data_IF_314839870735
#
_entry.id   IF_314839870735
#
_cell.length_a   1.000
_cell.length_b   1.000
_cell.length_c   1.000
_cell.angle_alpha   90.00
_cell.angle_beta   90.00
_cell.angle_gamma   90.00
#
_symmetry.space_group_name_H-M   'P 1'
#
loop_
_entity.id
_entity.type
_entity.pdbx_description
1 polymer ?
#
# COMPACT_ATOMS: atom_id res chain seq x y z
N UNK A 1 -28.18 -49.79 -2.91
CA UNK A 1 -28.95 -48.30 -3.04
C UNK A 1 -27.90 -47.38 -3.44
N UNK A 2 -28.36 -47.08 -4.53
CA UNK A 2 -27.12 -46.33 -5.99
C UNK A 2 -27.03 -45.20 -5.44
N UNK A 3 -26.13 -44.36 -4.90
CA UNK A 3 -26.21 -42.73 -4.84
C UNK A 3 -26.71 -41.98 -6.24
N UNK A 4 -27.82 -41.60 -6.64
CA UNK A 4 -27.86 -40.82 -7.15
C UNK A 4 -27.40 -39.74 -7.62
N UNK A 5 -25.58 -39.07 -7.91
CA UNK A 5 -25.06 -37.66 -7.99
C UNK A 5 -26.40 -36.88 -8.70
N UNK A 6 -26.85 -35.69 -7.75
CA UNK A 6 -27.19 -34.76 -8.60
C UNK A 6 -26.12 -33.72 -8.92
N UNK A 7 -25.64 -33.55 -10.19
CA UNK A 7 -24.97 -32.23 -10.80
C UNK A 7 -26.17 -31.53 -10.99
N UNK A 8 -26.43 -30.57 -10.80
CA UNK A 8 -27.07 -29.04 -11.55
C UNK A 8 -26.01 -28.56 -12.24
N UNK A 9 -26.52 -28.34 -13.64
CA UNK A 9 -25.32 -27.36 -14.23
C UNK A 9 -25.96 -26.23 -13.85
N UNK A 10 -25.58 -24.67 -14.09
CA UNK A 10 -25.81 -23.71 -13.72
C UNK A 10 -26.35 -23.68 -14.93
N UNK A 11 -28.00 -23.24 -14.75
CA UNK A 11 -28.28 -22.61 -15.75
C UNK A 11 -28.00 -21.15 -16.08
N UNK A 12 -27.59 -20.76 -16.91
CA UNK A 12 -27.19 -19.53 -17.18
C UNK A 12 -27.94 -18.96 -18.24
N UNK A 13 -29.55 -18.63 -17.88
CA UNK A 13 -30.50 -18.90 -19.18
C UNK A 13 -30.13 -17.93 -20.18
N UNK A 14 -29.42 -17.06 -20.21
CA UNK A 14 -28.78 -16.21 -21.25
C UNK A 14 -27.47 -15.74 -21.06
N UNK A 15 -26.46 -16.44 -20.69
CA UNK A 15 -24.81 -16.87 -21.12
C UNK A 15 -24.72 -18.14 -21.07
N UNK A 16 -23.54 -18.27 -22.57
CA UNK A 16 -23.19 -19.36 -22.90
C UNK A 16 -21.72 -19.30 -22.18
N UNK A 17 -21.75 -19.51 -21.11
CA UNK A 17 -20.14 -20.12 -20.76
C UNK A 17 -19.27 -20.14 -22.41
N UNK A 18 -18.24 -19.57 -22.29
CA UNK A 18 -17.44 -19.77 -23.84
C UNK A 18 -17.19 -21.24 -23.99
N UNK A 19 -16.74 -22.16 -25.17
CA UNK A 19 -16.34 -23.10 -25.32
C UNK A 19 -15.00 -23.41 -24.84
N UNK A 20 -14.11 -22.42 -24.27
CA UNK A 20 -13.01 -22.57 -23.75
C UNK A 20 -12.77 -21.93 -22.26
N UNK A 21 -13.95 -22.63 -21.85
CA UNK A 21 -13.88 -22.55 -19.89
C UNK A 21 -13.22 -23.90 -19.52
N UNK A 22 -12.66 -23.66 -18.28
CA UNK A 22 -11.97 -24.61 -17.92
C UNK A 22 -12.05 -24.87 -16.33
N UNK A 23 -12.77 -26.16 -16.02
CA UNK A 23 -12.86 -26.10 -14.48
C UNK A 23 -11.57 -26.84 -13.21
N UNK A 24 -11.34 -26.13 -12.41
CA UNK A 24 -10.53 -26.84 -11.65
C UNK A 24 -11.02 -27.02 -10.25
N UNK A 25 -10.66 -27.84 -8.89
CA UNK A 25 -10.58 -28.00 -8.11
C UNK A 25 -9.70 -26.81 -7.31
N UNK A 26 -9.99 -26.04 -6.41
CA UNK A 26 -9.19 -24.97 -5.50
C UNK A 26 -9.16 -24.51 -4.35
N UNK A 27 -8.32 -25.05 -3.11
CA UNK A 27 -8.59 -24.74 -1.67
C UNK A 27 -8.72 -23.32 -1.34
N UNK A 28 -8.68 -22.23 -2.55
CA UNK A 28 -9.31 -20.92 -2.23
C UNK A 28 -9.78 -20.17 -3.64
N UNK A 29 -10.56 -19.02 -3.34
CA UNK A 29 -10.72 -18.06 -4.45
C UNK A 29 -9.39 -17.30 -5.14
N UNK A 30 -8.61 -17.19 -3.69
CA UNK A 30 -7.11 -16.61 -4.45
C UNK A 30 -6.43 -17.84 -5.64
N UNK A 31 -6.37 -19.06 -4.82
CA UNK A 31 -5.80 -19.75 -5.82
C UNK A 31 -6.56 -19.93 -7.43
N UNK A 32 -7.89 -19.70 -7.56
CA UNK A 32 -8.50 -19.53 -8.80
C UNK A 32 -8.74 -18.51 -9.61
N UNK A 33 -7.63 -17.67 -8.95
CA UNK A 33 -7.72 -16.05 -9.42
C UNK A 33 -6.01 -16.36 -10.18
N UNK A 34 -5.15 -17.17 -9.12
CA UNK A 34 -3.60 -17.21 -9.43
C UNK A 34 -3.73 -18.15 -10.93
N UNK A 35 -4.76 -19.30 -10.96
CA UNK A 35 -4.70 -20.51 -11.65
C UNK A 35 -5.34 -19.69 -13.42
N UNK A 36 -6.03 -18.99 -12.91
CA UNK A 36 -6.59 -18.17 -14.31
C UNK A 36 -5.88 -17.05 -15.01
N UNK A 37 -4.75 -16.21 -14.05
CA UNK A 37 -3.55 -15.21 -14.80
C UNK A 37 -2.82 -16.18 -15.21
N UNK A 38 -2.23 -17.69 -14.63
CA UNK A 38 -1.24 -18.82 -14.98
C UNK A 38 -1.87 -19.33 -16.53
N UNK A 39 -2.61 -19.34 -16.92
CA UNK A 39 -3.48 -19.60 -18.26
C UNK A 39 -3.47 -18.36 -19.22
N UNK A 40 -3.07 -17.19 -18.95
CA UNK A 40 -3.67 -15.89 -19.90
C UNK A 40 -5.09 -15.65 -19.74
N UNK A 41 -5.94 -16.11 -18.83
CA UNK A 41 -7.29 -16.13 -18.66
C UNK A 41 -7.78 -14.90 -18.16
N UNK A 42 -9.02 -14.41 -18.46
CA UNK A 42 -9.14 -13.28 -18.23
C UNK A 42 -10.43 -12.77 -17.30
N UNK A 43 -10.86 -14.02 -16.26
CA UNK A 43 -11.97 -13.96 -15.99
C UNK A 43 -11.96 -15.38 -15.01
N UNK A 44 -13.19 -15.73 -13.75
CA UNK A 44 -13.55 -16.65 -13.45
C UNK A 44 -14.31 -16.94 -12.51
N UNK A 45 -15.32 -17.94 -12.39
CA UNK A 45 -16.52 -18.69 -11.15
C UNK A 45 -15.74 -19.00 -10.12
N UNK A 46 -15.96 -19.02 -9.12
CA UNK A 46 -15.45 -19.79 -7.72
C UNK A 46 -16.77 -20.14 -7.38
N UNK A 47 -17.07 -21.38 -6.92
CA UNK A 47 -17.76 -21.99 -5.97
C UNK A 47 -17.24 -22.47 -4.60
N UNK A 48 -18.02 -21.69 -3.90
CA UNK A 48 -16.92 -21.52 -2.11
C UNK A 48 -17.07 -22.91 -1.88
N UNK A 49 -18.30 -23.53 -1.60
CA UNK A 49 -18.69 -24.55 -1.38
C UNK A 49 -18.28 -25.92 -1.51
N UNK A 50 -18.67 -25.98 -2.75
CA UNK A 50 -17.50 -27.27 -3.67
C UNK A 50 -15.92 -27.43 -4.18
N UNK A 51 -15.70 -26.05 -3.78
CA UNK A 51 -14.24 -25.49 -4.25
C UNK A 51 -13.93 -25.10 -5.60
N UNK A 52 -14.84 -25.34 -6.79
CA UNK A 52 -14.75 -25.15 -7.81
C UNK A 52 -14.16 -23.39 -8.44
N UNK A 53 -13.59 -23.86 -9.43
CA UNK A 53 -12.58 -22.49 -10.28
C UNK A 53 -13.46 -22.64 -11.35
N UNK A 54 -14.02 -22.30 -12.41
CA UNK A 54 -14.20 -22.00 -13.65
C UNK A 54 -13.76 -20.88 -14.25
N UNK A 55 -12.10 -21.56 -15.04
CA UNK A 55 -11.58 -19.93 -15.48
C UNK A 55 -11.88 -19.87 -17.00
N UNK A 56 -12.28 -18.40 -17.86
CA UNK A 56 -12.44 -17.66 -18.91
C UNK A 56 -11.07 -16.80 -19.69
N UNK A 57 -11.41 -17.64 -21.21
CA UNK A 57 -9.78 -17.01 -21.73
C UNK A 57 -10.71 -15.39 -21.75
N UNK A 58 -12.09 -15.05 -21.92
CA UNK A 58 -12.68 -13.94 -22.13
C UNK A 58 -12.74 -12.76 -21.29
N UNK A 59 -12.69 -11.87 -21.23
CA UNK A 59 -13.02 -10.68 -19.90
C UNK A 59 -14.72 -10.75 -19.85
N UNK A 60 -15.30 -11.09 -19.13
CA UNK A 60 -17.01 -10.96 -19.05
C UNK A 60 -17.14 -9.56 -18.50
N UNK A 61 -17.26 -8.77 -19.53
CA UNK A 61 -17.49 -6.82 -18.85
C UNK A 61 -19.04 -6.86 -18.39
N UNK A 62 -19.80 -8.15 -17.81
CA UNK A 62 -21.24 -7.63 -17.80
C UNK A 62 -21.81 -8.77 -17.11
N UNK A 63 -22.69 -8.45 -16.00
CA UNK A 63 -23.39 -9.83 -15.24
C UNK A 63 -25.00 -9.88 -15.77
N UNK A 64 -25.10 -9.11 -17.13
CA UNK A 64 -26.90 -8.73 -17.16
C UNK A 64 -27.70 -10.22 -17.50
N UNK A 65 -27.06 -11.27 -17.46
CA UNK A 65 -27.32 -12.63 -17.82
C UNK A 65 -26.96 -13.70 -16.91
N UNK A 66 -26.72 -13.56 -15.80
CA UNK A 66 -26.02 -14.25 -14.56
C UNK A 66 -26.79 -14.61 -13.80
N UNK A 67 -27.37 -15.38 -13.51
CA UNK A 67 -28.64 -15.98 -12.75
C UNK A 67 -27.39 -16.53 -11.08
N UNK A 68 -27.81 -15.84 -10.13
CA UNK A 68 -27.08 -16.49 -8.59
C UNK A 68 -27.71 -17.86 -8.53
N UNK A 69 -26.41 -18.82 -8.03
CA UNK A 69 -26.93 -19.93 -7.00
C UNK A 69 -26.39 -19.70 -6.00
N UNK A 70 -27.24 -20.46 -4.55
CA UNK A 70 -26.20 -20.36 -3.63
C UNK A 70 -24.98 -21.70 -3.66
N UNK A 71 -23.94 -20.49 -3.00
CA UNK A 71 -22.61 -21.50 -3.04
C UNK A 71 -22.02 -20.98 -4.35
N UNK A 72 -21.98 -19.98 -5.26
CA UNK A 72 -21.28 -19.92 -6.34
C UNK A 72 -20.87 -17.74 -6.06
N UNK A 73 -19.96 -17.96 -6.30
CA UNK A 73 -19.36 -15.89 -5.97
C UNK A 73 -18.70 -15.50 -7.56
N UNK A 74 -19.39 -15.11 -7.99
CA UNK A 74 -18.61 -14.66 -10.04
C UNK A 74 -17.29 -13.77 -9.69
N UNK A 75 -16.18 -13.45 -10.40
CA UNK A 75 -15.19 -13.01 -10.26
C UNK A 75 -15.42 -12.74 -11.35
N UNK A 76 -15.21 -11.81 -11.86
CA UNK A 76 -14.59 -10.87 -13.16
C UNK A 76 -13.36 -10.24 -12.66
N UNK A 77 -12.41 -11.50 -13.72
CA UNK A 77 -11.06 -10.58 -13.40
C UNK A 77 -10.60 -9.32 -13.76
N UNK A 78 -11.36 -8.15 -12.89
CA UNK A 78 -10.02 -7.48 -12.79
C UNK A 78 -10.14 -7.62 -11.28
N UNK A 79 -9.36 -8.21 -10.75
CA UNK A 79 -8.94 -8.25 -9.10
C UNK A 79 -8.54 -6.64 -8.67
N UNK A 80 -9.09 -6.01 -7.81
CA UNK A 80 -9.17 -4.64 -7.40
C UNK A 80 -8.12 -4.21 -6.94
N UNK A 81 -7.34 -4.08 -7.99
CA UNK A 81 -5.72 -3.55 -7.86
C UNK A 81 -5.58 -2.13 -6.95
N UNK A 82 -6.81 -0.93 -6.76
CA UNK A 82 -6.35 0.54 -6.51
C UNK A 82 -8.09 0.93 -5.63
N UNK A 83 -7.68 1.87 -5.06
CA UNK A 83 -9.02 2.33 -4.50
C UNK A 83 -9.80 3.22 -5.51
N UNK A 84 -9.19 3.20 -7.15
CA UNK A 84 -10.40 3.88 -7.51
C UNK A 84 -11.13 2.46 -8.90
N UNK A 85 -10.37 1.20 -8.51
CA UNK A 85 -11.41 -0.06 -8.68
C UNK A 85 -12.64 0.19 -7.95
N UNK A 86 -12.04 0.18 -6.65
CA UNK A 86 -13.23 -0.43 -5.68
C UNK A 86 -14.71 0.87 -5.46
N UNK A 87 -14.12 2.03 -6.20
CA UNK A 87 -15.16 3.16 -6.39
C UNK A 87 -16.09 2.56 -7.18
N UNK A 88 -15.56 2.34 -8.54
CA UNK A 88 -15.56 1.83 -9.72
C UNK A 88 -16.72 0.57 -9.56
N UNK A 89 -15.96 -0.02 -8.94
CA UNK A 89 -16.41 -1.12 -8.43
C UNK A 89 -17.65 -1.69 -7.90
N UNK A 90 -18.45 -0.69 -6.90
CA UNK A 90 -19.34 0.34 -6.16
C UNK A 90 -19.31 1.65 -5.94
N UNK A 91 -20.05 2.58 -5.99
CA UNK A 91 -19.56 3.63 -5.48
C UNK A 91 -19.92 3.98 -3.93
N UNK A 92 -21.10 2.87 -3.46
CA UNK A 92 -21.12 3.04 -1.91
C UNK A 92 -20.14 2.39 -1.13
N UNK A 93 -18.76 2.12 -1.06
CA UNK A 93 -17.84 2.41 -0.67
C UNK A 93 -17.03 3.35 0.32
N UNK A 94 -17.06 2.99 0.99
CA UNK A 94 -16.42 4.65 2.08
C UNK A 94 -15.02 4.73 2.57
N UNK A 95 -14.52 5.31 2.63
CA UNK A 95 -12.64 5.46 3.22
C UNK A 95 -12.67 4.72 3.98
N UNK A 96 -11.33 3.77 4.29
CA UNK A 96 -11.20 2.66 5.22
C UNK A 96 -10.19 1.56 4.20
N UNK A 97 -9.97 0.67 5.42
CA UNK A 97 -9.15 -0.24 5.30
C UNK A 97 -9.62 -1.82 4.18
N UNK A 98 -8.71 -1.65 2.89
CA UNK A 98 -9.42 -2.72 2.34
C UNK A 98 -8.61 -3.79 1.40
N UNK A 99 -8.65 -5.22 1.02
CA UNK A 99 -8.00 -6.02 0.57
C UNK A 99 -7.63 -5.69 -1.27
N UNK A 100 -7.03 -5.41 -1.25
CA UNK A 100 -6.26 -5.10 -2.55
C UNK A 100 -5.34 -6.45 -3.19
N UNK A 101 -5.43 -6.22 -4.76
CA UNK A 101 -4.27 -7.40 -5.67
C UNK A 101 -3.83 -6.67 -6.23
N UNK A 102 -2.73 -5.90 -6.44
CA UNK A 102 -2.18 -5.20 -7.20
C UNK A 102 -1.21 -5.83 -8.12
N UNK A 103 -0.88 -5.43 -9.38
CA UNK A 103 -0.03 -6.29 -10.40
C UNK A 103 1.23 -6.04 -9.76
N UNK A 104 1.87 -4.93 -9.64
CA UNK A 104 3.15 -5.26 -9.21
C UNK A 104 3.97 -5.93 -7.89
N UNK A 105 2.90 -6.73 -6.82
CA UNK A 105 2.80 -7.16 -6.23
C UNK A 105 2.20 -8.77 -6.57
N UNK A 106 2.05 -8.70 -8.08
CA UNK A 106 2.06 -10.28 -8.57
C UNK A 106 1.10 -10.73 -8.21
N UNK A 107 0.01 -9.54 -7.72
CA UNK A 107 -1.42 -9.68 -7.04
C UNK A 107 -1.63 -10.49 -5.97
N UNK A 108 -0.57 -10.30 -5.11
CA UNK A 108 -0.34 -11.28 -3.35
C UNK A 108 -1.29 -9.80 -3.24
N UNK A 109 -2.32 -10.30 -2.04
CA UNK A 109 -2.55 -9.61 -1.34
C UNK A 109 -2.47 -8.60 -0.44
N UNK A 110 -2.84 -7.37 -0.45
CA UNK A 110 -2.21 -6.28 0.21
C UNK A 110 -3.11 -5.61 1.08
N UNK A 111 -3.04 -5.17 2.04
CA UNK A 111 -4.15 -4.07 3.06
C UNK A 111 -3.80 -2.83 2.90
N UNK A 112 -4.52 -1.53 2.45
CA UNK A 112 -4.55 -0.15 1.39
C UNK A 112 -5.61 0.15 2.13
N UNK A 113 -5.55 1.52 2.65
CA UNK A 113 -6.34 2.53 3.29
C UNK A 113 -6.59 3.32 2.16
N UNK A 114 -7.71 3.03 1.75
CA UNK A 114 -8.27 4.25 0.50
C UNK A 114 -9.16 5.57 1.24
N UNK A 115 -8.78 6.35 0.64
CA UNK A 115 -8.88 7.94 0.66
C UNK A 115 -9.20 8.51 -0.07
N UNK A 116 -10.82 8.87 0.49
CA UNK A 116 -11.19 10.21 -0.99
C UNK A 116 -12.55 9.00 -1.93
N UNK A 117 -13.23 8.44 -0.98
CA UNK A 117 -13.98 7.11 -2.24
C UNK A 117 -15.25 7.98 -3.06
N UNK A 118 -15.59 9.15 -1.73
CA UNK A 118 -16.53 9.94 -2.38
C UNK A 118 -16.01 10.78 -3.69
N UNK A 119 -14.56 10.91 -3.69
CA UNK A 119 -14.14 12.13 -4.85
C UNK A 119 -13.84 11.58 -6.02
N UNK A 120 -13.46 12.18 -6.78
CA UNK A 120 -13.14 11.87 -8.17
C UNK A 120 -11.97 11.27 -8.52
N UNK A 121 -10.99 11.03 -7.38
CA UNK A 121 -9.36 11.04 -7.26
C UNK A 121 -9.26 10.21 -6.02
N UNK A 122 -9.61 8.74 -5.71
CA UNK A 122 -9.55 8.29 -4.54
C UNK A 122 -8.04 8.12 -4.24
N UNK A 123 -7.83 7.71 -3.05
CA UNK A 123 -5.69 7.50 -2.95
C UNK A 123 -5.59 6.36 -2.32
N UNK A 124 -4.42 5.55 -2.54
CA UNK A 124 -3.83 4.71 -1.77
C UNK A 124 -3.33 5.15 -0.62
N UNK A 125 -3.05 4.45 1.29
CA UNK A 125 -2.09 4.84 1.94
C UNK A 125 -1.84 3.60 2.40
N UNK A 126 -0.66 3.57 3.19
CA UNK A 126 -0.13 2.72 4.48
C UNK A 126 -0.60 3.10 5.52
N UNK A 127 -1.25 2.31 6.35
CA UNK A 127 -1.17 2.45 7.57
C UNK A 127 -0.04 2.10 8.70
N UNK A 128 0.04 2.78 9.24
CA UNK A 128 1.62 2.78 10.24
C UNK A 128 0.80 2.29 11.68
N UNK A 129 1.55 0.82 12.12
CA UNK A 129 1.50 0.74 13.10
C UNK A 129 2.48 0.99 14.30
N UNK A 130 3.78 1.45 14.15
CA UNK A 130 4.49 1.87 14.70
C UNK A 130 5.37 3.54 14.29
N UNK A 131 5.76 3.95 15.71
CA UNK A 131 6.28 5.83 15.17
C UNK A 131 6.74 5.40 14.64
N UNK A 132 6.80 6.59 13.51
CA UNK A 132 6.96 7.44 12.25
C UNK A 132 7.35 8.13 12.38
N UNK A 133 8.44 8.99 12.24
CA UNK A 133 8.78 10.56 12.26
C UNK A 133 10.08 11.03 11.93
N UNK A 134 10.22 12.46 11.76
CA UNK A 134 11.37 13.09 11.17
C UNK A 134 11.20 14.68 12.02
N UNK A 135 13.05 14.91 12.57
CA UNK A 135 12.64 16.03 12.95
C UNK A 135 14.08 16.72 12.70
N UNK A 136 13.78 18.32 12.38
CA UNK A 136 14.54 18.88 12.39
C UNK A 136 14.28 20.07 13.89
N UNK A 137 15.33 19.87 14.54
CA UNK A 137 15.32 20.78 16.10
C UNK A 137 15.43 22.04 15.72
N UNK A 138 14.55 22.79 16.83
CA UNK A 138 14.43 24.28 16.76
C UNK A 138 15.94 24.63 17.26
N UNK A 139 16.54 26.46 16.45
CA UNK A 139 18.13 26.48 16.68
C UNK A 139 19.14 25.58 15.57
N UNK A 140 20.27 25.73 15.41
CA UNK A 140 21.62 25.41 14.98
C UNK A 140 23.32 25.34 15.90
N UNK A 141 23.61 24.38 15.67
CA UNK A 141 25.01 24.92 16.40
C UNK A 141 25.71 26.07 16.06
N UNK A 142 26.31 26.78 16.73
CA UNK A 142 27.25 28.07 16.18
C UNK A 142 28.45 28.14 17.47
N UNK A 143 29.04 29.27 17.09
CA UNK A 143 30.71 28.98 17.41
C UNK A 143 31.87 28.71 16.90
N UNK A 144 32.80 28.28 17.32
CA UNK A 144 33.90 27.79 16.55
C UNK A 144 34.07 26.76 18.00
N UNK A 145 33.67 26.54 19.20
CA UNK A 145 33.89 25.24 20.10
C UNK A 145 33.32 24.74 19.89
N UNK A 146 33.99 23.24 20.66
CA UNK A 146 33.48 22.56 21.28
C UNK A 146 32.15 21.96 21.97
N UNK A 147 31.80 22.80 22.28
CA UNK A 147 30.71 23.15 23.46
C UNK A 147 29.28 22.83 23.21
N UNK A 148 28.68 22.56 22.09
CA UNK A 148 27.44 22.20 21.18
C UNK A 148 26.48 23.18 21.64
N UNK A 149 26.86 24.69 21.72
CA UNK A 149 25.44 25.60 22.12
C UNK A 149 24.64 25.77 20.58
N UNK A 150 23.94 25.90 20.99
CA UNK A 150 22.70 26.18 20.73
C UNK A 150 21.84 27.40 20.31
N UNK A 151 22.00 27.94 19.19
CA UNK A 151 21.14 29.34 18.97
C UNK A 151 20.01 28.80 18.20
N UNK A 152 18.73 29.22 19.20
CA UNK A 152 17.63 29.20 18.83
C UNK A 152 16.92 29.98 17.85
N UNK A 153 17.39 31.37 17.58
CA UNK A 153 17.04 32.28 16.71
C UNK A 153 17.71 31.66 15.49
N UNK A 154 18.44 31.29 15.09
CA UNK A 154 19.01 30.54 13.57
C UNK A 154 19.12 29.46 13.38
N UNK A 155 17.66 29.14 12.98
CA UNK A 155 16.73 27.97 12.64
C UNK A 155 16.52 27.82 10.78
N UNK A 156 16.65 26.94 10.31
CA UNK A 156 16.41 26.69 9.14
C UNK A 156 15.71 25.58 8.08
N UNK A 157 14.51 25.58 8.34
CA UNK A 157 13.32 24.73 7.91
C UNK A 157 13.28 23.51 9.04
N UNK A 158 13.00 24.15 10.56
CA UNK A 158 12.74 23.43 11.57
C UNK A 158 11.23 23.30 12.07
N UNK A 159 11.03 21.62 12.57
CA UNK A 159 9.84 21.08 12.42
C UNK A 159 10.15 19.67 12.99
N UNK A 160 9.25 19.29 13.30
CA UNK A 160 8.72 18.15 13.59
C UNK A 160 7.33 16.93 12.86
N UNK A 161 7.28 16.31 12.28
CA UNK A 161 6.34 15.60 11.83
C UNK A 161 6.40 14.34 12.18
N UNK A 162 4.97 13.70 12.47
CA UNK A 162 4.72 12.38 12.56
C UNK A 162 3.47 11.80 11.17
N UNK A 163 3.64 10.77 10.96
CA UNK A 163 3.04 10.04 10.35
C UNK A 163 1.51 8.76 10.58
N UNK A 164 1.14 8.62 10.39
CA UNK A 164 -0.22 7.63 10.55
C UNK A 164 -0.39 6.75 9.66
N UNK A 165 -0.04 7.48 8.25
CA UNK A 165 -0.19 6.71 7.09
C UNK A 165 0.31 7.50 6.29
N UNK A 166 1.30 6.60 5.39
CA UNK A 166 1.83 7.00 4.08
C UNK A 166 1.31 6.58 2.62
N UNK A 167 1.34 8.02 2.04
CA UNK A 167 0.94 7.68 0.43
C UNK A 167 1.90 6.58 -0.38
N UNK A 168 1.40 5.47 -1.13
CA UNK A 168 1.39 4.91 -1.66
C UNK A 168 1.28 4.78 -2.96
N UNK A 169 2.33 5.21 -4.16
CA UNK A 169 1.37 4.23 -5.93
C UNK A 169 1.52 3.16 -5.54
N UNK A 170 0.61 2.92 -6.12
CA UNK A 170 0.08 0.99 -5.97
C UNK A 170 0.51 0.97 -7.16
N UNK A 171 0.98 1.34 -8.12
CA UNK A 171 1.09 0.95 -9.51
C UNK A 171 2.72 0.93 -9.45
N UNK A 172 3.54 1.34 -8.84
CA UNK A 172 5.05 1.39 -8.77
C UNK A 172 5.47 0.90 -7.56
N UNK A 173 4.91 0.74 -6.57
CA UNK A 173 5.52 0.49 -5.22
C UNK A 173 5.67 1.65 -4.40
N UNK A 174 6.00 2.78 -5.10
CA UNK A 174 7.08 4.32 -4.53
C UNK A 174 6.20 4.83 -3.22
N UNK A 175 6.81 5.17 -2.11
CA UNK A 175 6.22 5.89 -0.77
C UNK A 175 5.84 7.51 -1.95
N UNK A 176 4.60 8.18 -1.88
CA UNK A 176 4.69 9.51 -2.44
C UNK A 176 4.60 10.17 -1.19
N UNK A 177 4.81 11.64 -1.06
CA UNK A 177 5.12 12.84 -0.15
C UNK A 177 3.59 13.17 -0.06
N UNK A 178 2.88 13.31 1.02
CA UNK A 178 1.78 13.53 0.90
C UNK A 178 1.57 13.60 2.79
N UNK A 179 1.29 15.03 3.19
CA UNK A 179 0.73 15.18 4.66
C UNK A 179 -0.23 14.96 4.97
N UNK A 180 -1.57 14.26 4.41
CA UNK A 180 -2.94 14.15 4.61
C UNK A 180 -2.86 13.47 6.00
N UNK A 181 -2.73 12.37 6.30
CA UNK A 181 -2.12 11.96 7.74
C UNK A 181 -0.88 11.75 8.61
N UNK A 182 -0.83 12.95 8.49
CA UNK A 182 0.02 13.47 9.52
C UNK A 182 -0.40 14.31 10.55
N UNK A 183 0.60 14.37 11.96
CA UNK A 183 0.82 15.19 12.87
C UNK A 183 1.89 16.34 12.48
N UNK A 184 2.08 17.49 12.82
CA UNK A 184 2.32 17.90 12.92
C UNK A 184 2.93 18.73 14.25
N UNK A 185 3.67 18.58 14.77
CA UNK A 185 4.20 19.14 16.20
C UNK A 185 4.71 20.24 16.57
N UNK A 186 5.63 20.18 15.63
CA UNK A 186 6.20 22.27 15.36
C UNK A 186 6.35 22.56 13.98
N UNK A 187 6.83 23.63 14.17
CA UNK A 187 7.71 24.14 12.76
C UNK A 187 6.89 23.45 11.63
N UNK A 188 7.79 23.53 10.32
CA UNK A 188 7.36 23.49 9.00
C UNK A 188 7.47 22.10 8.83
N UNK A 189 6.10 21.01 8.06
CA UNK A 189 6.22 19.30 7.29
C UNK A 189 7.90 19.33 6.94
N UNK A 190 8.06 18.01 7.89
CA UNK A 190 9.65 17.15 7.37
C UNK A 190 8.73 15.97 6.29
N UNK A 191 9.69 15.79 5.11
CA UNK A 191 9.76 14.94 4.51
C UNK A 191 9.95 13.38 5.01
N UNK A 192 9.63 12.53 4.73
CA UNK A 192 9.36 11.26 4.71
C UNK A 192 10.38 10.37 4.82
N UNK A 193 10.65 9.77 6.11
CA UNK A 193 12.89 9.35 5.94
C UNK A 193 13.58 10.30 6.00
N UNK A 194 13.40 11.14 6.30
CA UNK A 194 14.64 12.43 6.57
C UNK A 194 15.02 12.35 8.05
N UNK A 195 16.54 12.66 8.20
CA UNK A 195 17.34 12.67 9.34
C UNK A 195 17.94 14.16 8.80
N UNK A 196 17.66 15.04 9.42
CA UNK A 196 18.31 16.34 8.25
C UNK A 196 18.19 17.69 9.60
N UNK A 197 19.12 18.08 9.73
CA UNK A 197 19.72 19.46 10.22
C UNK A 197 20.69 20.21 9.83
N UNK A 198 20.87 21.91 10.03
CA UNK A 198 21.61 22.46 9.50
C UNK A 198 22.83 23.24 10.60
N UNK A 199 23.16 22.54 11.19
CA UNK A 199 24.43 22.87 12.04
C UNK A 199 25.75 24.02 11.34
N UNK A 200 26.58 24.12 12.20
CA UNK A 200 27.92 25.48 11.17
C UNK A 200 28.93 24.49 11.13
N UNK A 201 29.92 24.35 10.19
CA UNK A 201 30.30 23.56 9.65
C UNK A 201 31.73 22.47 11.23
N UNK A 202 32.00 23.83 12.41
CA UNK A 202 33.52 23.02 12.79
C UNK A 202 32.42 22.11 14.01
N UNK A 203 30.96 22.15 14.61
CA UNK A 203 29.89 21.59 15.80
C UNK A 203 29.86 20.46 15.35
N UNK A 204 29.50 20.08 14.29
CA UNK A 204 28.72 18.61 13.92
C UNK A 204 29.62 17.32 14.15
N UNK A 205 31.12 17.88 14.16
CA UNK A 205 32.41 16.55 13.90
C UNK A 205 32.34 16.61 15.60
N UNK A 206 32.30 17.09 16.65
CA UNK A 206 32.61 17.13 17.93
C UNK A 206 30.87 16.72 19.12
N UNK A 207 29.70 17.66 18.27
CA UNK A 207 28.31 17.45 19.03
C UNK A 207 27.78 16.66 18.30
N UNK A 208 26.47 15.59 19.16
CA UNK A 208 25.91 14.91 18.56
C UNK A 208 24.69 15.31 17.43
N UNK A 209 24.59 14.90 16.73
CA UNK A 209 23.96 15.33 15.11
C UNK A 209 22.65 15.43 15.70
N UNK A 210 21.80 16.05 15.16
CA UNK A 210 20.52 17.20 15.91
C UNK A 210 19.73 16.49 15.29
N UNK A 211 19.25 15.90 13.64
CA UNK A 211 18.45 15.77 13.32
C UNK A 211 17.87 14.42 13.36
N UNK A 212 16.93 14.06 13.27
CA UNK A 212 16.57 12.59 13.54
C UNK A 212 15.16 12.19 12.70
N UNK A 213 15.32 10.69 11.80
CA UNK A 213 14.81 10.17 11.15
C UNK A 213 14.22 8.80 11.28
N UNK A 214 12.93 8.33 11.71
CA UNK A 214 12.43 7.26 11.90
C UNK A 214 11.52 6.90 11.01
N UNK A 215 11.45 5.73 10.45
CA UNK A 215 10.87 4.87 9.48
C UNK A 215 10.88 3.33 9.88
N UNK A 216 9.41 2.83 10.32
CA UNK A 216 8.75 1.68 10.73
C UNK A 216 7.84 1.40 10.06
N UNK A 217 7.83 0.30 9.28
CA UNK A 217 6.58 -0.13 8.54
C UNK A 217 6.40 -1.56 9.30
N UNK A 218 6.60 -2.02 10.05
CA UNK A 218 6.75 -3.45 11.02
C UNK A 218 4.91 -3.69 10.96
N UNK A 219 4.44 -4.69 10.66
CA UNK A 219 3.03 -4.79 10.72
C UNK A 219 2.28 -4.16 9.57
N UNK A 220 2.97 -4.40 8.84
CA UNK A 220 1.96 -2.83 7.78
C UNK A 220 1.33 -3.95 6.46
N UNK A 221 2.13 -5.37 6.80
CA UNK A 221 1.99 -6.51 5.65
C UNK A 221 3.22 -6.08 4.21
N UNK A 222 4.28 -4.87 4.97
CA UNK A 222 5.49 -4.79 3.91
C UNK A 222 6.49 -4.60 3.96
N UNK A 223 7.59 -4.37 3.43
CA UNK A 223 8.77 -4.43 3.93
C UNK A 223 9.27 -3.14 2.94
N UNK A 224 10.75 -2.10 3.50
CA UNK A 224 11.09 -1.27 2.60
C UNK A 224 12.07 -2.36 1.57
N UNK A 225 11.70 -1.80 0.39
CA UNK A 225 13.05 -2.41 -0.56
C UNK A 225 14.43 -2.26 -0.50
N UNK A 226 14.94 -3.01 -0.81
CA UNK A 226 16.60 -3.80 0.23
C UNK A 226 17.05 -2.71 -0.84
N UNK A 227 16.80 -2.65 -2.53
CA UNK A 227 17.63 -2.37 -3.26
C UNK A 227 17.60 -0.70 -3.15
N UNK A 228 16.99 0.12 -2.01
CA UNK A 228 17.18 1.76 -1.94
C UNK A 228 17.43 2.17 -0.19
N UNK A 229 18.24 2.13 -0.35
CA UNK A 229 19.46 2.56 0.80
C UNK A 229 18.95 4.24 1.46
N UNK A 230 19.46 4.61 2.47
CA UNK A 230 19.50 5.99 2.99
C UNK A 230 21.28 6.16 2.74
N UNK A 231 21.49 7.28 2.33
CA UNK A 231 22.60 8.12 1.65
C UNK A 231 22.59 9.59 2.45
N UNK A 232 24.13 9.79 2.76
CA UNK A 232 23.88 11.24 2.94
C UNK A 232 23.88 12.26 2.02
N UNK A 233 23.10 13.13 2.18
CA UNK A 233 22.38 14.43 1.61
C UNK A 233 22.72 15.61 2.30
N UNK A 234 22.97 16.36 0.96
CA UNK A 234 23.38 17.83 1.33
C UNK A 234 24.80 18.13 1.77
N UNK A 235 24.85 19.71 2.33
CA UNK A 235 26.59 20.31 2.33
C UNK A 235 27.12 19.79 3.51
N UNK A 236 28.11 19.55 3.35
CA UNK A 236 28.86 18.88 4.60
C UNK A 236 28.38 17.70 5.28
N UNK A 237 27.45 16.90 4.91
CA UNK A 237 26.52 16.28 5.86
C UNK A 237 27.18 15.05 6.49
N UNK A 238 26.62 14.74 7.69
CA UNK A 238 26.87 13.78 8.21
C UNK A 238 25.37 12.90 8.74
N UNK A 239 25.52 11.82 8.34
CA UNK A 239 24.44 10.29 8.52
C UNK A 239 24.88 9.88 9.50
N UNK A 240 24.43 9.55 10.45
CA UNK A 240 24.49 8.38 11.18
C UNK A 240 23.50 7.28 11.32
N UNK A 241 23.97 6.23 10.78
CA UNK A 241 22.51 4.95 11.05
C UNK A 241 22.69 4.78 12.22
N UNK A 242 21.58 4.28 12.52
CA UNK A 242 21.43 3.71 14.30
C UNK A 242 21.23 2.22 14.03
N UNK A 243 19.74 2.60 12.94
CA UNK A 243 19.44 1.33 12.79
C UNK A 243 18.81 1.41 10.88
N UNK A 244 19.33 -0.14 10.70
CA UNK A 244 18.96 -0.34 9.18
C UNK A 244 18.32 -1.91 9.47
N UNK A 245 17.14 -2.45 9.12
CA UNK A 245 16.54 -3.89 8.45
C UNK A 245 15.57 -3.52 7.50
N UNK A 246 15.05 -4.61 7.35
CA UNK A 246 14.26 -4.58 5.83
C UNK A 246 13.05 -3.92 6.38
N UNK A 247 12.30 -3.78 7.57
CA UNK A 247 11.80 -2.85 7.90
C UNK A 247 11.44 -1.77 8.80
N UNK A 248 12.61 -1.24 9.11
CA UNK A 248 12.39 0.09 10.28
C UNK A 248 14.32 0.31 9.71
N UNK A 249 14.31 1.89 9.67
CA UNK A 249 15.41 2.68 9.40
C UNK A 249 14.99 3.24 10.78
N UNK A 250 16.24 3.70 11.41
CA UNK A 250 16.41 5.23 12.61
C UNK A 250 17.45 5.66 12.12
N UNK A 251 17.72 7.06 12.13
CA UNK A 251 19.01 7.31 11.98
C UNK A 251 18.94 8.82 12.18
N UNK A 252 20.39 9.55 12.44
CA UNK A 252 20.35 10.75 12.83
C UNK A 252 21.62 11.59 11.77
N UNK A 253 21.33 13.36 11.56
CA UNK A 253 21.47 13.66 10.75
C UNK A 253 21.83 15.11 10.83
N UNK A 254 23.14 15.32 10.32
CA UNK A 254 22.90 16.70 10.78
C UNK A 254 24.37 17.28 9.96
N UNK A 255 25.07 18.89 9.61
CA UNK A 255 25.98 19.55 8.51
C UNK A 255 26.03 20.84 8.63
N UNK A 256 26.28 21.23 7.61
CA UNK A 256 25.58 22.41 6.78
C UNK A 256 24.74 22.50 5.76
N UNK A 257 23.97 21.96 6.78
CA UNK A 257 22.17 22.14 5.82
C UNK A 257 22.53 20.68 5.24
N UNK A 258 22.45 19.27 6.10
CA UNK A 258 22.64 17.75 6.12
C UNK A 258 22.58 17.06 6.38
N UNK A 259 22.03 15.30 6.10
CA UNK A 259 21.92 14.35 7.06
C UNK A 259 21.45 13.33 5.89
N UNK A 260 20.70 12.04 6.51
CA UNK A 260 20.24 11.35 6.18
C UNK A 260 18.90 11.42 4.84
N UNK A 261 19.59 10.74 3.94
CA UNK A 261 18.19 10.96 3.13
C UNK A 261 18.30 9.61 2.34
N UNK A 262 16.27 9.25 2.08
CA UNK A 262 16.59 7.92 0.98
C UNK A 262 17.43 8.52 -0.28
N UNK A 263 17.89 7.54 -0.79
CA UNK A 263 18.41 7.13 -2.17
C UNK A 263 17.90 7.22 -3.10
N UNK A 264 17.09 8.34 -3.78
CA UNK A 264 16.51 8.64 -4.36
C UNK A 264 14.75 8.48 -3.61
N UNK A 265 13.98 7.69 -3.89
CA UNK A 265 13.36 7.62 -3.79
C UNK A 265 12.79 6.08 -2.61
N UNK A 266 11.70 6.05 -1.99
CA UNK A 266 11.32 4.92 -0.90
C UNK A 266 10.09 4.12 -1.84
N UNK A 267 10.85 2.68 -1.78
CA UNK A 267 9.64 1.48 -1.91
C UNK A 267 9.41 0.91 -1.26
N UNK A 268 8.11 0.14 -1.21
CA UNK A 268 7.19 -0.91 -0.43
C UNK A 268 7.76 -1.89 -0.92
N UNK A 269 7.49 -3.11 -0.74
CA UNK A 269 7.45 -4.54 -1.63
C UNK A 269 6.53 -5.46 -0.20
N UNK A 270 5.61 -6.48 -1.19
CA UNK A 270 5.43 -7.37 0.08
C UNK A 270 6.08 -8.07 0.71
N UNK A 271 5.98 -7.91 2.01
CA UNK A 271 6.42 -9.12 2.95
C UNK A 271 6.04 -10.64 3.17
N UNK A 272 6.43 -11.11 2.29
CA UNK A 272 5.89 -12.64 1.88
C UNK A 272 5.78 -13.63 2.50
N UNK A 273 6.70 -13.54 3.95
CA UNK A 273 5.86 -14.51 5.06
C UNK A 273 4.57 -14.23 6.04
N UNK A 274 4.56 -12.92 5.91
CA UNK A 274 3.10 -12.32 6.66
C UNK A 274 2.23 -12.73 5.84
N UNK A 275 0.95 -13.43 6.35
CA UNK A 275 -0.32 -13.94 5.68
C UNK A 275 -1.32 -12.78 6.83
N UNK A 276 -1.46 -11.51 6.00
CA UNK A 276 -2.08 -10.54 7.11
C UNK A 276 -3.90 -11.25 7.39
N UNK A 277 -4.48 -10.57 9.11
CA UNK A 277 -5.35 -11.46 9.28
C UNK A 277 -6.42 -10.87 8.73
N UNK A 278 -7.29 -11.57 7.78
CA UNK A 278 -8.19 -11.48 6.54
C UNK A 278 -9.55 -10.57 7.63
N UNK A 279 -9.43 -10.32 8.73
CA UNK A 279 -10.69 -9.40 9.36
C UNK A 279 -9.88 -8.01 9.72
N UNK A 280 -8.58 -7.82 8.95
CA UNK A 280 -7.89 -6.58 8.91
C UNK A 280 -8.25 -5.62 8.38
N UNK A 281 -8.81 -6.35 7.30
CA UNK A 281 -9.62 -4.77 6.01
C UNK A 281 -10.72 -5.89 5.47
N UNK A 282 -11.73 -4.62 4.41
CA UNK A 282 -12.67 -5.50 3.92
C UNK A 282 -12.41 -5.70 2.81
N UNK A 283 -12.76 -7.00 2.63
CA UNK A 283 -12.68 -7.98 0.90
C UNK A 283 -13.94 -6.86 0.23
N UNK A 284 -13.15 -5.83 -0.58
CA UNK A 284 -14.54 -5.45 -1.76
C UNK A 284 -15.24 -6.76 -2.88
N UNK A 285 -16.88 -6.26 -2.81
CA UNK A 285 -17.50 -7.33 -3.99
C UNK A 285 -18.12 -5.90 -5.01
N UNK A 286 -17.76 -6.17 -6.45
CA UNK A 286 -18.53 -5.74 -7.18
C UNK A 286 -20.06 -6.40 -7.00
N UNK A 287 -20.62 -4.55 -6.89
CA UNK A 287 -22.42 -4.65 -7.59
C UNK A 287 -22.80 -4.93 -8.45
N UNK A 288 -22.98 -5.75 -9.61
CA UNK A 288 -23.01 -5.70 -10.94
C UNK A 288 -24.97 -4.90 -10.74
N UNK A 289 -24.90 -3.71 -11.15
CA UNK A 289 -26.33 -3.26 -11.14
C UNK A 289 -26.75 -3.51 -12.71
N UNK A 290 -28.06 -4.15 -12.65
CA UNK A 290 -28.66 -4.63 -14.23
C UNK A 290 -29.05 -2.91 -14.24
N UNK A 291 -28.98 -2.22 -15.74
CA UNK A 291 -29.60 -0.98 -15.99
C UNK A 291 -30.93 -1.66 -16.44
N UNK A 292 -31.82 -1.26 -15.64
CA UNK A 292 -33.42 -1.60 -16.35
C UNK A 292 -33.26 -0.47 -17.08
N UNK A 293 -33.38 -0.40 -18.42
CA UNK A 293 -33.32 0.37 -19.63
C UNK A 293 -34.18 -0.87 -20.15
N UNK A 294 -35.21 -1.38 -19.99
CA UNK A 294 -36.43 -1.89 -20.35
C UNK A 294 -36.64 -1.29 -21.76
N UNK A 295 -37.05 -1.57 -23.25
CA UNK A 295 -37.39 -0.96 -24.01
C UNK A 295 -38.83 -0.38 -23.62
N UNK A 296 -39.05 0.82 -23.95
CA UNK A 296 -40.15 1.19 -25.39
C UNK A 296 -40.05 1.03 -26.17
#
# INVERSE_FOLDING_TARGET
>A
MVFKDFNFILFISNYVIPDQSSMFYTRSRLHCAIITRGRGHQSFFYHRDIRACITLSEKINSAQNLTYGDGFQYWIDSAISSCEDIKRCNPSYVDGEYWLYPAIYNHTRVKIYCYGLSSSQPKEYVTLHHLNKAITPNGRYYGSSSNCNIDEELGFRQGETAWNKIRLDITSGQVLEDHTFTIQTSGVPRDYGWAFSCSRIKEYLSCPKRGYGLVDVRDTGFQLSPSRTWSIYGWEAYCDIIERTTYRFEGRGDGNCGGCSPDGKLYLEVDSPTVPDLSAAVEPSCVFRMSSTGRE
#
